data_IF_419589638797
#
_entry.id   IF_419589638797
#
_cell.length_a   1.000
_cell.length_b   1.000
_cell.length_c   1.000
_cell.angle_alpha   90.00
_cell.angle_beta   90.00
_cell.angle_gamma   90.00
#
_symmetry.space_group_name_H-M   'P 1'
#
loop_
_entity.id
_entity.type
_entity.pdbx_description
1 polymer ?
#
# COMPACT_ATOMS: atom_id res chain seq x y z
N UNK A 1 34.76 33.80 17.72
CA UNK A 1 33.24 34.01 16.77
C UNK A 1 33.20 32.54 16.63
N UNK A 2 32.59 31.69 17.46
CA UNK A 2 32.26 30.09 16.75
C UNK A 2 31.63 30.09 15.56
N UNK A 3 32.02 29.15 14.78
CA UNK A 3 31.53 28.98 13.15
C UNK A 3 30.37 28.08 13.17
N UNK A 4 29.19 28.01 13.11
CA UNK A 4 28.03 27.57 13.07
C UNK A 4 28.44 25.90 13.33
N UNK A 5 28.25 25.19 14.02
CA UNK A 5 28.03 23.86 14.48
C UNK A 5 27.04 23.30 13.17
N UNK A 6 27.45 22.56 12.02
CA UNK A 6 26.14 22.14 11.86
C UNK A 6 26.37 20.83 11.88
N UNK A 7 27.18 20.20 13.34
CA UNK A 7 27.36 18.88 13.07
C UNK A 7 25.87 18.06 13.34
N UNK A 8 25.36 17.45 12.63
CA UNK A 8 23.93 16.26 12.85
C UNK A 8 22.56 17.00 12.30
N UNK A 9 22.67 17.91 11.33
CA UNK A 9 21.59 18.81 10.59
C UNK A 9 22.12 17.85 9.05
N UNK A 10 21.17 17.21 8.35
CA UNK A 10 21.06 16.58 7.27
C UNK A 10 20.70 18.30 6.08
N UNK A 11 21.36 18.06 5.16
CA UNK A 11 20.98 19.15 3.82
C UNK A 11 19.99 19.05 3.81
N UNK A 12 18.84 20.15 3.08
CA UNK A 12 17.82 19.81 2.65
C UNK A 12 17.58 19.21 1.46
N UNK A 13 16.86 18.19 1.25
CA UNK A 13 16.89 17.12 0.39
C UNK A 13 15.98 18.04 -1.29
N UNK A 14 16.66 18.07 -2.46
CA UNK A 14 16.52 18.21 -3.16
C UNK A 14 14.89 17.15 -3.53
N UNK A 15 13.87 17.44 -3.16
CA UNK A 15 12.35 16.56 -3.80
C UNK A 15 12.29 16.57 -5.40
N UNK A 16 12.81 15.44 -5.91
CA UNK A 16 12.58 15.13 -7.68
C UNK A 16 12.09 14.44 -7.59
N UNK A 17 10.96 14.45 -8.77
CA UNK A 17 10.10 13.53 -9.23
C UNK A 17 10.66 12.69 -9.96
N UNK A 18 10.20 11.51 -9.74
CA UNK A 18 10.67 10.38 -11.00
C UNK A 18 9.42 9.55 -11.06
N UNK A 19 9.71 9.14 -12.15
CA UNK A 19 8.51 8.47 -12.89
C UNK A 19 8.45 6.84 -12.54
N UNK A 20 7.47 6.38 -11.87
CA UNK A 20 7.32 4.78 -11.60
C UNK A 20 8.31 4.14 -12.51
N UNK A 21 8.73 3.08 -12.20
CA UNK A 21 9.47 1.92 -12.98
C UNK A 21 7.90 1.13 -13.10
N UNK A 22 8.75 0.94 -14.80
CA UNK A 22 7.12 -0.54 -15.10
C UNK A 22 7.57 -1.87 -14.66
N UNK A 23 6.21 -2.38 -13.92
CA UNK A 23 5.70 -2.97 -12.99
C UNK A 23 5.17 -4.31 -13.86
N UNK A 24 6.12 -5.18 -15.17
CA UNK A 24 5.47 -6.47 -15.36
C UNK A 24 4.44 -7.31 -14.60
N UNK A 25 4.12 -7.09 -13.35
CA UNK A 25 3.51 -8.17 -12.31
C UNK A 25 1.87 -8.00 -12.31
N UNK A 26 1.30 -8.93 -12.66
CA UNK A 26 -0.15 -9.07 -12.02
C UNK A 26 -0.56 -10.11 -11.85
N UNK A 27 -1.08 -9.99 -10.38
CA UNK A 27 -1.52 -11.50 -9.46
C UNK A 27 -2.17 -11.93 -10.74
N UNK A 28 -1.95 -13.73 -10.50
CA UNK A 28 -3.27 -14.39 -11.33
C UNK A 28 -4.56 -14.29 -10.49
N UNK A 29 -5.77 -14.46 -11.23
CA UNK A 29 -6.61 -14.54 -11.23
C UNK A 29 -7.52 -15.98 -11.25
N UNK A 30 -8.00 -17.01 -10.09
CA UNK A 30 -8.24 -18.16 -10.12
C UNK A 30 -9.72 -18.19 -11.98
N UNK A 31 -9.84 -19.12 -13.06
CA UNK A 31 -10.34 -19.01 -13.36
C UNK A 31 -12.13 -19.38 -13.39
N UNK A 32 -12.21 -20.32 -11.99
CA UNK A 32 -13.17 -20.88 -11.57
C UNK A 32 -13.50 -20.66 -10.57
N UNK A 33 -13.04 -20.53 -9.73
CA UNK A 33 -13.15 -20.83 -8.01
C UNK A 33 -12.81 -19.56 -7.31
N UNK A 34 -13.97 -19.05 -6.82
CA UNK A 34 -14.78 -18.42 -5.82
C UNK A 34 -14.90 -18.38 -4.89
N UNK A 35 -13.92 -18.39 -3.72
CA UNK A 35 -14.74 -18.88 -2.65
C UNK A 35 -15.31 -17.68 -1.79
N UNK A 36 -15.59 -17.83 -0.37
CA UNK A 36 -15.75 -16.83 0.46
C UNK A 36 -14.45 -16.23 1.04
N UNK A 37 -13.87 -15.24 1.18
CA UNK A 37 -13.10 -14.92 2.47
C UNK A 37 -13.26 -14.12 3.53
N UNK A 38 -12.17 -13.94 4.31
CA UNK A 38 -11.91 -13.21 5.93
C UNK A 38 -11.15 -12.01 5.54
N UNK A 39 -11.51 -11.09 5.70
CA UNK A 39 -10.20 -10.07 6.22
C UNK A 39 -9.77 -10.24 7.71
N UNK A 40 -8.35 -10.34 7.58
CA UNK A 40 -7.87 -10.36 8.97
C UNK A 40 -7.28 -9.13 9.17
N UNK A 41 -6.93 -8.53 10.65
CA UNK A 41 -6.09 -7.02 10.42
C UNK A 41 -6.62 -6.25 10.25
N UNK A 42 -8.06 -5.70 10.91
CA UNK A 42 -8.74 -4.58 10.64
C UNK A 42 -8.84 -3.57 11.48
N UNK A 43 -7.45 -3.18 10.70
CA UNK A 43 -7.15 -1.39 11.35
C UNK A 43 -7.59 -0.20 10.40
N UNK A 44 -6.87 0.61 10.37
CA UNK A 44 -6.67 2.01 9.95
C UNK A 44 -6.81 2.00 8.64
N UNK A 45 -7.02 0.73 7.45
CA UNK A 45 -6.64 0.56 6.01
C UNK A 45 -7.44 0.01 5.58
N UNK A 46 -8.62 -0.85 6.42
CA UNK A 46 -9.04 -2.06 6.27
C UNK A 46 -10.13 -0.99 5.35
N UNK A 47 -11.03 -0.08 5.29
CA UNK A 47 -11.88 0.69 4.73
C UNK A 47 -11.50 0.60 3.12
N UNK A 48 -10.31 1.15 2.83
CA UNK A 48 -9.78 1.01 1.40
C UNK A 48 -10.00 -0.73 0.77
N UNK A 49 -9.39 -1.08 1.65
CA UNK A 49 -9.31 -3.13 1.17
C UNK A 49 -10.42 -3.77 1.12
N UNK A 50 -11.36 -2.97 2.06
CA UNK A 50 -12.77 -4.01 1.84
C UNK A 50 -13.44 -3.17 0.35
N UNK A 51 -13.52 -2.02 -0.14
CA UNK A 51 -13.99 -1.19 -1.23
C UNK A 51 -13.12 -1.96 -2.50
N UNK A 52 -11.94 -2.17 -2.37
CA UNK A 52 -11.34 -2.78 -3.50
C UNK A 52 -11.90 -4.03 -3.68
N UNK A 53 -11.86 -4.99 -2.71
CA UNK A 53 -12.33 -6.62 -2.69
C UNK A 53 -13.06 -6.11 -3.03
N UNK A 54 -14.61 -6.03 -2.74
CA UNK A 54 -15.75 -5.80 -3.44
C UNK A 54 -16.20 -5.04 -4.76
N UNK A 55 -15.28 -4.43 -5.21
CA UNK A 55 -15.08 -3.68 -6.47
C UNK A 55 -14.61 -5.25 -7.53
N UNK A 56 -13.50 -5.55 -6.86
CA UNK A 56 -13.16 -6.80 -7.44
C UNK A 56 -13.73 -7.94 -7.46
N UNK A 57 -15.19 -8.37 -6.82
CA UNK A 57 -16.28 -8.96 -7.25
C UNK A 57 -16.01 -10.20 -5.61
N UNK A 58 -15.11 -10.36 -5.22
CA UNK A 58 -14.79 -10.97 -4.01
C UNK A 58 -15.73 -10.98 -2.85
N UNK A 59 -16.04 -12.01 -2.02
CA UNK A 59 -17.15 -12.28 -1.38
C UNK A 59 -16.59 -12.02 0.00
N UNK A 60 -16.71 -11.26 0.79
CA UNK A 60 -15.93 -10.79 2.13
C UNK A 60 -16.90 -10.91 3.20
N UNK A 61 -16.93 -12.52 4.31
CA UNK A 61 -17.93 -12.57 4.58
C UNK A 61 -17.43 -12.64 6.50
N UNK A 62 -16.57 -12.71 6.52
CA UNK A 62 -15.79 -12.83 8.38
C UNK A 62 -14.53 -11.67 8.29
N UNK A 63 -14.62 -10.77 9.57
CA UNK A 63 -13.70 -10.27 9.92
C UNK A 63 -12.89 -10.99 11.33
N UNK A 64 -11.78 -10.55 11.59
CA UNK A 64 -10.97 -10.81 12.70
C UNK A 64 -9.89 -9.86 12.48
#
# INVERSE_FOLDING_TARGET
MPEDDDYGLSPTKEIVEIDSPEVDYRPAMPRSYRPKIAMIGTGGISEFHLKAYRKCGYEVVAFA
#
